data_IF_604716046891
#
_entry.id   IF_604716046891
#
_cell.length_a   1.000
_cell.length_b   1.000
_cell.length_c   1.000
_cell.angle_alpha   90.00
_cell.angle_beta   90.00
_cell.angle_gamma   90.00
#
_symmetry.space_group_name_H-M   'P 1'
#
loop_
_entity.id
_entity.type
_entity.pdbx_description
1 polymer ?
#
# COMPACT_ATOMS: atom_id res chain seq x y z
N UNK A 1 9.36 1.58 3.88
CA UNK A 1 9.05 3.59 3.98
C UNK A 1 7.94 3.05 5.56
N UNK A 2 7.84 3.70 6.86
CA UNK A 2 7.04 3.64 7.96
C UNK A 2 6.01 5.06 7.79
N UNK A 3 5.09 4.76 7.42
CA UNK A 3 4.29 6.31 8.08
C UNK A 3 3.94 5.72 9.57
N UNK A 4 4.40 6.64 10.64
CA UNK A 4 3.74 6.78 11.80
C UNK A 4 2.92 7.93 11.77
N UNK A 5 1.66 7.60 12.72
CA UNK A 5 0.77 8.54 13.09
C UNK A 5 0.56 8.76 14.60
N UNK A 6 0.13 9.67 15.51
CA UNK A 6 -0.88 9.86 16.72
C UNK A 6 -2.19 8.87 16.56
N UNK A 7 -2.04 7.93 17.42
CA UNK A 7 -2.74 6.83 17.23
C UNK A 7 -4.01 7.64 17.96
N UNK A 8 -4.20 8.28 18.83
CA UNK A 8 -5.53 9.48 19.10
C UNK A 8 -6.52 10.29 17.59
N UNK A 9 -5.52 9.89 16.37
CA UNK A 9 -6.11 10.10 15.38
C UNK A 9 -6.35 9.18 14.29
N UNK A 10 -6.74 8.18 15.18
CA UNK A 10 -6.54 6.69 14.04
C UNK A 10 -8.01 6.96 13.33
N UNK A 11 -9.22 7.33 14.08
CA UNK A 11 -10.62 7.84 13.46
C UNK A 11 -10.43 8.15 11.85
N UNK A 12 -9.18 9.45 11.92
CA UNK A 12 -9.18 10.07 10.37
C UNK A 12 -8.27 9.05 9.54
N UNK A 13 -7.84 7.88 9.37
CA UNK A 13 -7.51 7.12 9.02
C UNK A 13 -6.21 7.40 8.07
N UNK A 14 -5.18 8.22 8.94
CA UNK A 14 -4.03 9.25 8.37
C UNK A 14 -2.93 8.14 7.67
N UNK A 15 -3.11 7.10 7.87
CA UNK A 15 -1.76 6.14 7.56
C UNK A 15 -2.78 5.85 6.00
N UNK A 16 -3.81 6.03 6.06
CA UNK A 16 -4.68 5.53 4.37
C UNK A 16 -4.23 6.64 3.53
N UNK A 17 -4.82 7.74 4.44
CA UNK A 17 -4.28 8.82 3.22
C UNK A 17 -3.09 9.53 2.91
N UNK A 18 -1.79 8.98 3.54
CA UNK A 18 -0.81 9.26 3.27
C UNK A 18 -0.33 8.15 2.43
N UNK A 19 -0.45 7.01 2.48
CA UNK A 19 -0.35 6.44 0.74
C UNK A 19 -1.12 6.73 0.09
N UNK A 20 -2.58 7.33 -0.21
CA UNK A 20 -3.41 8.08 -1.26
C UNK A 20 -2.38 9.20 -1.60
N UNK A 21 -1.80 10.04 -1.06
CA UNK A 21 -1.28 11.06 -0.86
C UNK A 21 0.25 10.63 -1.93
N UNK A 22 0.67 9.43 -1.92
CA UNK A 22 2.07 8.91 -2.60
C UNK A 22 1.86 8.58 -3.79
N UNK A 23 0.73 7.83 -3.93
CA UNK A 23 0.17 7.71 -5.08
C UNK A 23 -0.67 8.41 -5.88
N UNK A 24 -1.20 9.72 -5.68
CA UNK A 24 -0.85 10.62 -6.23
C UNK A 24 0.04 11.52 -6.68
N UNK A 25 0.80 11.82 -6.09
CA UNK A 25 2.01 12.73 -6.31
C UNK A 25 3.04 11.84 -7.40
N UNK A 26 2.80 10.16 -7.06
CA UNK A 26 3.40 9.29 -8.38
C UNK A 26 2.82 9.37 -9.78
N UNK A 27 1.53 9.51 -9.52
CA UNK A 27 0.82 9.91 -10.41
C UNK A 27 1.60 11.66 -11.27
N UNK A 28 1.37 12.88 -10.62
CA UNK A 28 1.83 13.69 -11.11
C UNK A 28 2.87 13.68 -11.36
N UNK A 29 3.93 12.78 -11.39
CA UNK A 29 5.46 13.03 -10.96
C UNK A 29 5.77 11.60 -12.10
N UNK A 30 4.67 11.08 -12.81
CA UNK A 30 4.73 9.76 -13.71
C UNK A 30 5.94 9.12 -13.09
N UNK A 31 5.76 8.41 -12.08
CA UNK A 31 6.55 7.35 -11.62
C UNK A 31 5.17 6.20 -11.94
N UNK A 32 5.75 4.90 -12.00
CA UNK A 32 5.50 3.65 -12.07
C UNK A 32 4.70 3.10 -11.06
N UNK A 33 5.74 3.17 -10.17
CA UNK A 33 5.34 2.39 -9.21
C UNK A 33 5.56 2.74 -7.60
N UNK A 34 4.87 2.43 -6.58
CA UNK A 34 4.77 2.99 -5.42
C UNK A 34 5.36 2.05 -4.50
N UNK A 35 6.07 1.73 -3.24
CA UNK A 35 7.02 0.55 -3.04
C UNK A 35 6.27 0.73 -1.31
N UNK A 36 5.27 0.34 -0.92
CA UNK A 36 4.69 0.43 0.42
C UNK A 36 5.77 -0.20 1.13
N UNK A 37 6.48 -0.98 1.39
CA UNK A 37 7.04 -1.89 1.72
C UNK A 37 6.80 -3.35 1.92
N UNK A 38 7.26 -4.18 3.00
CA UNK A 38 7.09 -5.61 3.35
C UNK A 38 5.83 -5.51 3.24
N UNK A 39 4.81 -6.52 3.04
CA UNK A 39 3.73 -7.40 3.50
C UNK A 39 3.71 -8.38 3.68
N UNK A 40 3.00 -8.88 4.83
CA UNK A 40 2.74 -9.71 5.67
C UNK A 40 1.42 -9.78 5.98
N UNK A 41 0.67 -11.42 5.44
CA UNK A 41 -0.48 -11.51 5.36
C UNK A 41 -1.36 -11.40 7.24
N UNK A 42 -0.70 -12.36 7.91
CA UNK A 42 -0.99 -12.49 9.05
C UNK A 42 -0.78 -11.33 9.87
N UNK A 43 -0.10 -10.26 9.43
CA UNK A 43 -0.12 -9.13 10.56
C UNK A 43 -1.22 -8.12 10.12
N UNK A 44 -1.98 -7.23 11.71
CA UNK A 44 -2.49 -6.54 10.82
C UNK A 44 -2.25 -5.41 11.17
N UNK A 45 -0.80 -5.31 11.70
CA UNK A 45 0.04 -4.13 11.39
C UNK A 45 0.34 -3.89 9.79
N UNK A 46 0.68 -4.73 8.66
CA UNK A 46 1.24 -4.97 7.43
C UNK A 46 0.07 -5.56 6.34
N UNK A 47 -0.92 -5.94 7.17
CA UNK A 47 -1.75 -6.50 5.57
C UNK A 47 -2.40 -5.57 4.98
N UNK A 48 -3.10 -4.22 5.68
CA UNK A 48 -3.47 -3.20 4.96
C UNK A 48 -3.39 -2.76 3.83
N UNK A 49 -1.74 -3.22 3.20
CA UNK A 49 -1.64 -2.95 2.37
C UNK A 49 -2.35 -3.62 0.90
N UNK A 50 -3.44 -4.86 1.09
CA UNK A 50 -3.59 -5.42 0.31
C UNK A 50 -4.80 -4.49 -0.02
N UNK A 51 -5.32 -3.73 0.70
CA UNK A 51 -6.21 -2.88 0.09
C UNK A 51 -6.01 -2.21 -0.92
N UNK A 52 -4.87 -1.76 -1.79
CA UNK A 52 -4.78 -0.84 -2.49
C UNK A 52 -4.32 -2.03 -4.09
N UNK A 53 -4.90 -1.70 -4.66
CA UNK A 53 -5.46 -2.49 -5.80
C UNK A 53 -4.66 -2.30 -7.19
N UNK A 54 -4.16 -2.90 -8.33
CA UNK A 54 -3.70 -2.67 -8.69
C UNK A 54 -2.07 -2.89 -8.20
N UNK A 55 -1.45 -4.15 -7.80
CA UNK A 55 -0.18 -4.31 -7.12
C UNK A 55 0.23 -5.66 -7.11
N UNK A 56 1.80 -5.00 -7.53
CA UNK A 56 3.02 -6.67 -7.68
C UNK A 56 3.36 -7.00 -6.53
N UNK A 57 3.43 -8.01 -5.98
CA UNK A 57 4.44 -8.61 -4.81
C UNK A 57 5.41 -9.57 -5.29
N UNK A 58 6.62 -9.30 -5.00
CA UNK A 58 7.25 -10.06 -5.32
C UNK A 58 7.43 -11.52 -4.06
N UNK A 59 6.94 -12.62 -4.83
CA UNK A 59 6.80 -14.03 -4.14
C UNK A 59 8.10 -15.03 -4.63
N UNK A 60 8.64 -15.94 -4.10
CA UNK A 60 9.71 -16.52 -3.89
C UNK A 60 10.38 -16.23 -5.29
N UNK A 61 10.91 -14.54 -5.69
CA UNK A 61 11.58 -14.26 -6.35
C UNK A 61 11.08 -14.16 -8.05
N UNK A 62 10.00 -13.81 -7.99
CA UNK A 62 8.94 -13.47 -9.27
C UNK A 62 7.70 -12.45 -8.42
N UNK A 63 7.79 -11.95 -9.60
CA UNK A 63 6.70 -10.54 -9.37
C UNK A 63 5.35 -11.11 -9.58
N UNK A 64 4.35 -11.07 -8.95
CA UNK A 64 2.97 -11.80 -9.39
C UNK A 64 2.14 -10.51 -9.34
N UNK A 65 1.02 -9.79 -10.01
CA UNK A 65 0.45 -8.84 -9.95
C UNK A 65 -1.14 -9.82 -9.20
N UNK A 66 -1.47 -8.87 -8.32
CA UNK A 66 -2.82 -8.88 -8.04
C UNK A 66 -3.82 -7.45 -8.22
N UNK A 67 -4.96 -7.80 -9.16
CA UNK A 67 -5.75 -7.36 -9.45
C UNK A 67 -7.64 -7.61 -8.68
N UNK A 68 -8.33 -6.43 -8.44
CA UNK A 68 -9.66 -6.35 -8.81
C UNK A 68 -10.53 -7.18 -9.32
N UNK A 69 -9.49 -7.32 -10.88
CA UNK A 69 -10.60 -8.32 -11.89
C UNK A 69 -10.42 -9.89 -11.49
N UNK A 70 -11.18 -10.15 -10.40
CA UNK A 70 -12.21 -11.34 -10.33
C UNK A 70 -13.46 -10.93 -10.25
N UNK A 71 -13.80 -10.95 -11.70
CA UNK A 71 -15.49 -11.28 -12.00
C UNK A 71 -16.06 -12.56 -11.56
#
# INVERSE_FOLDING_TARGET
VYTHFDPDYSKYSLGTYAILRQIAWAQQTRRQYVYLGMYVQENSHLNYKSRFIVQQRLIRGEWVTFDSDVR
#
